data_IF_367837006224
#
_entry.id   IF_367837006224
#
_cell.length_a   1.000
_cell.length_b   1.000
_cell.length_c   1.000
_cell.angle_alpha   90.00
_cell.angle_beta   90.00
_cell.angle_gamma   90.00
#
_symmetry.space_group_name_H-M   'P 1'
#
loop_
_entity.id
_entity.type
_entity.pdbx_description
1 polymer ?
#
# COMPACT_ATOMS: atom_id res chain seq x y z
N UNK A 1 -28.30 36.60 -25.37
CA UNK A 1 -27.34 35.94 -25.72
C UNK A 1 -26.09 36.44 -24.66
N UNK A 2 -26.08 35.12 -23.88
CA UNK A 2 -25.11 36.00 -22.16
C UNK A 2 -24.68 34.65 -22.30
N UNK A 3 -23.20 35.04 -22.83
CA UNK A 3 -21.99 34.01 -22.60
C UNK A 3 -21.56 34.27 -21.32
N UNK A 4 -21.78 33.10 -20.70
CA UNK A 4 -21.61 32.83 -19.04
C UNK A 4 -19.88 32.51 -19.29
N UNK A 5 -19.13 33.42 -19.04
CA UNK A 5 -17.70 33.39 -18.85
C UNK A 5 -17.65 32.20 -17.84
N UNK A 6 -17.17 30.85 -17.77
CA UNK A 6 -16.64 30.09 -16.87
C UNK A 6 -15.49 30.83 -15.78
N UNK A 7 -15.59 31.18 -14.80
CA UNK A 7 -14.59 31.69 -13.89
C UNK A 7 -13.64 29.98 -13.68
N UNK A 8 -12.70 30.60 -14.24
CA UNK A 8 -10.82 29.43 -14.21
C UNK A 8 -11.09 28.98 -12.92
N UNK A 9 -10.93 27.25 -12.57
CA UNK A 9 -10.84 26.96 -10.62
C UNK A 9 -10.05 27.40 -11.12
N UNK A 10 -9.93 28.24 -9.27
CA UNK A 10 -8.88 28.69 -8.49
C UNK A 10 -7.36 27.78 -8.29
N UNK A 11 -6.13 28.60 -8.41
CA UNK A 11 -5.06 27.74 -8.77
C UNK A 11 -4.44 27.03 -7.50
N UNK A 12 -5.28 26.38 -6.61
CA UNK A 12 -5.50 25.77 -5.10
C UNK A 12 -5.39 24.08 -5.04
N UNK A 13 -5.73 24.01 -6.30
CA UNK A 13 -5.68 22.26 -6.56
C UNK A 13 -4.42 21.86 -7.17
N UNK A 14 -3.35 22.72 -7.70
CA UNK A 14 -1.87 22.06 -8.23
C UNK A 14 -1.21 21.68 -7.74
N UNK A 15 -1.44 21.46 -6.50
CA UNK A 15 -0.65 20.61 -5.57
C UNK A 15 -0.71 19.36 -5.25
N UNK A 16 -1.73 19.10 -5.41
CA UNK A 16 -2.38 18.13 -4.64
C UNK A 16 -1.98 16.48 -5.74
N UNK A 17 -1.41 15.70 -4.95
CA UNK A 17 -0.97 14.40 -5.93
C UNK A 17 -2.56 13.78 -5.80
N UNK A 18 -2.54 13.52 -7.56
CA UNK A 18 -3.73 12.44 -7.84
C UNK A 18 -3.18 11.30 -8.00
N UNK A 19 -4.31 10.47 -7.73
CA UNK A 19 -4.51 8.67 -7.72
C UNK A 19 -5.30 8.62 -8.39
N UNK A 20 -5.59 7.92 -9.81
CA UNK A 20 -7.04 7.68 -10.66
C UNK A 20 -6.63 6.23 -10.84
N UNK A 21 -7.96 5.63 -11.63
CA UNK A 21 -8.07 4.41 -11.80
C UNK A 21 -7.01 3.20 -11.03
N UNK A 22 -7.75 3.58 -9.98
CA UNK A 22 -7.18 2.40 -8.74
C UNK A 22 -7.91 0.92 -9.31
N UNK A 23 -7.42 0.16 -9.20
CA UNK A 23 -8.04 -1.18 -9.61
C UNK A 23 -7.14 -2.42 -8.77
N UNK A 24 -8.03 -2.79 -8.12
CA UNK A 24 -7.18 -4.79 -7.49
C UNK A 24 -7.54 -5.69 -8.62
N UNK A 25 -6.75 -6.38 -8.62
CA UNK A 25 -6.81 -7.89 -9.52
C UNK A 25 -8.08 -8.72 -8.77
N UNK A 26 -8.52 -8.60 -7.88
CA UNK A 26 -9.72 -9.18 -6.82
C UNK A 26 -10.73 -9.00 -7.27
N UNK A 27 -10.82 -7.66 -7.69
CA UNK A 27 -12.43 -6.64 -8.14
C UNK A 27 -12.63 -5.93 -6.92
N UNK A 28 -12.12 -5.83 -5.69
CA UNK A 28 -12.29 -5.50 -4.22
C UNK A 28 -11.92 -4.09 -4.36
N UNK A 29 -12.51 -3.31 -3.76
CA UNK A 29 -12.72 -1.42 -3.60
C UNK A 29 -11.59 -1.52 -2.64
N UNK A 30 -10.30 -0.80 -3.04
CA UNK A 30 -9.30 -0.27 -2.66
C UNK A 30 -10.13 0.96 -2.00
N UNK A 31 -9.68 1.86 -0.77
CA UNK A 31 -9.72 3.10 -0.55
C UNK A 31 -8.38 3.99 -0.56
N UNK A 32 -8.66 5.25 -0.98
CA UNK A 32 -7.45 6.42 -0.14
C UNK A 32 -7.66 7.12 1.14
N UNK A 33 -6.82 6.98 1.88
CA UNK A 33 -6.77 7.59 3.19
C UNK A 33 -5.67 8.26 3.73
N UNK A 34 -5.26 8.73 4.74
CA UNK A 34 -4.19 9.58 5.10
C UNK A 34 -3.30 8.44 5.75
N UNK A 35 -1.99 7.92 5.65
CA UNK A 35 -1.16 7.19 6.98
C UNK A 35 -0.80 7.97 8.22
N UNK A 36 -1.71 8.11 8.94
CA UNK A 36 -1.60 8.83 10.58
C UNK A 36 -2.12 7.52 11.47
N UNK A 37 -1.19 7.88 12.79
CA UNK A 37 -1.68 7.01 13.75
C UNK A 37 -3.44 6.70 14.41
N UNK A 38 -3.74 5.52 14.56
CA UNK A 38 -5.44 5.23 14.44
C UNK A 38 -6.07 5.37 13.10
N UNK A 39 -5.50 5.62 12.48
CA UNK A 39 -6.21 4.90 10.98
C UNK A 39 -6.54 3.42 10.39
N UNK A 40 -7.23 3.08 9.96
CA UNK A 40 -7.89 1.61 9.17
C UNK A 40 -6.71 1.64 8.03
N UNK A 41 -5.82 0.35 8.65
CA UNK A 41 -4.70 0.22 7.54
C UNK A 41 -5.58 -0.42 6.10
N UNK A 42 -6.91 -1.17 6.29
CA UNK A 42 -7.16 -2.01 5.08
C UNK A 42 -8.54 -1.81 4.92
N UNK A 43 -9.18 -1.63 4.00
CA UNK A 43 -10.66 -2.05 3.58
C UNK A 43 -11.62 -2.77 4.70
N UNK A 44 -11.64 -4.26 4.64
CA UNK A 44 -12.15 -4.85 5.24
C UNK A 44 -11.34 -5.83 6.39
N UNK A 45 -10.71 -5.11 7.46
CA UNK A 45 -10.25 -4.86 8.56
C UNK A 45 -10.30 -3.94 9.24
N UNK A 46 -10.15 -4.38 10.66
CA UNK A 46 -10.19 -2.80 11.78
C UNK A 46 -8.97 -2.15 12.30
N UNK A 47 -8.01 -2.83 11.85
CA UNK A 47 -6.51 -2.82 12.13
C UNK A 47 -5.76 -1.59 11.84
N UNK A 48 -5.55 -1.03 13.04
CA UNK A 48 -4.87 0.52 13.07
C UNK A 48 -3.57 0.80 13.45
N UNK A 49 -3.26 1.69 12.55
CA UNK A 49 -1.70 2.08 13.03
C UNK A 49 -1.12 2.84 14.34
N UNK A 50 -0.13 2.59 14.16
CA UNK A 50 0.35 2.95 15.77
C UNK A 50 1.73 3.72 15.60
N UNK A 51 2.78 3.31 15.68
CA UNK A 51 3.80 4.18 14.90
C UNK A 51 4.03 4.27 13.91
N UNK A 52 4.37 5.49 13.19
CA UNK A 52 4.35 5.93 11.93
C UNK A 52 5.67 6.71 11.55
N UNK A 53 6.90 6.31 10.92
CA UNK A 53 7.83 7.06 11.19
C UNK A 53 7.69 8.43 10.17
N UNK A 54 8.16 9.68 10.59
CA UNK A 54 7.93 11.17 10.68
C UNK A 54 8.24 11.48 8.52
N UNK A 55 8.83 10.59 7.75
CA UNK A 55 8.90 11.03 6.91
C UNK A 55 7.71 10.32 6.12
N UNK A 56 7.06 9.36 6.73
CA UNK A 56 6.02 8.76 5.85
C UNK A 56 3.96 9.22 7.23
N UNK A 57 4.56 10.41 7.64
CA UNK A 57 3.61 11.15 8.77
C UNK A 57 2.99 11.50 7.72
N UNK A 58 1.14 11.65 7.40
CA UNK A 58 0.56 12.55 6.66
C UNK A 58 0.69 11.42 4.92
N UNK A 59 1.32 10.50 4.28
CA UNK A 59 1.20 10.32 3.52
C UNK A 59 -0.03 9.69 2.93
N UNK A 60 -0.38 9.76 1.41
CA UNK A 60 -1.32 8.94 0.85
C UNK A 60 -1.25 7.74 0.95
N UNK A 61 -2.21 7.06 1.78
CA UNK A 61 -2.26 5.51 1.80
C UNK A 61 -3.51 5.13 1.25
N UNK A 62 -3.06 3.75 -0.05
CA UNK A 62 -4.26 3.27 -0.31
C UNK A 62 -4.38 2.21 0.36
N UNK A 63 -5.45 2.06 0.84
CA UNK A 63 -6.06 1.13 1.60
C UNK A 63 -6.04 -0.28 0.77
N UNK A 64 -5.23 -0.85 0.95
CA UNK A 64 -6.01 -2.83 0.52
C UNK A 64 -6.47 -3.69 0.86
N UNK A 65 -7.52 -4.40 0.52
CA UNK A 65 -8.33 -5.66 1.28
C UNK A 65 -7.18 -6.26 1.92
N UNK A 66 -7.32 -6.65 3.18
CA UNK A 66 -6.50 -7.58 3.96
C UNK A 66 -6.47 -9.01 3.00
N UNK A 67 -7.95 -9.65 2.40
CA UNK A 67 -8.04 -10.37 2.01
C UNK A 67 -7.04 -10.75 0.66
N UNK A 68 -6.79 -10.06 0.06
CA UNK A 68 -5.88 -10.07 -1.32
C UNK A 68 -4.42 -10.45 -1.29
N UNK A 69 -3.99 -10.59 0.14
CA UNK A 69 -2.76 -11.40 0.60
C UNK A 69 -2.45 -12.68 0.13
N UNK A 70 -3.32 -13.50 -0.79
CA UNK A 70 -2.98 -14.78 -1.39
C UNK A 70 -2.73 -14.46 -3.01
N UNK A 71 -2.88 -13.34 -3.66
CA UNK A 71 -2.42 -12.83 -4.84
C UNK A 71 -0.64 -12.74 -4.60
N UNK A 72 -1.10 -14.19 -5.93
CA UNK A 72 0.77 -14.66 -6.23
C UNK A 72 1.36 -13.03 -6.54
N UNK A 73 2.54 -13.04 -6.08
CA UNK A 73 4.17 -12.66 -6.71
C UNK A 73 4.20 -12.31 -8.14
N UNK A 74 3.42 -13.11 -8.67
CA UNK A 74 3.52 -13.06 -10.38
C UNK A 74 2.55 -12.54 -11.04
N UNK A 75 0.79 -12.60 -10.22
CA UNK A 75 0.39 -11.87 -10.35
C UNK A 75 0.16 -10.35 -10.24
N UNK A 76 -0.46 -9.49 -10.87
CA UNK A 76 -0.59 -7.88 -10.44
C UNK A 76 -1.74 -8.20 -9.30
N UNK A 77 -1.64 -7.37 -8.70
CA UNK A 77 -1.94 -7.08 -7.28
C UNK A 77 -3.18 -5.84 -7.19
N UNK A 78 -2.58 -4.67 -8.15
CA UNK A 78 -2.93 -3.63 -8.00
C UNK A 78 -2.30 -2.64 -8.83
N UNK A 79 -3.41 -1.56 -9.68
CA UNK A 79 -2.47 -0.68 -10.69
C UNK A 79 -3.52 0.44 -10.17
N UNK A 80 -2.64 1.49 -10.19
CA UNK A 80 -3.62 2.98 -10.47
C UNK A 80 -2.46 4.49 -10.95
N UNK A 81 -3.09 4.96 -11.70
CA UNK A 81 -2.41 6.33 -12.37
C UNK A 81 -2.33 7.29 -11.92
N UNK A 82 -1.10 8.07 -11.92
CA UNK A 82 -0.56 9.02 -11.03
C UNK A 82 -0.12 10.46 -11.85
N UNK A 83 -0.15 11.45 -11.65
CA UNK A 83 -0.16 12.40 -12.42
C UNK A 83 1.18 13.58 -12.42
N UNK A 84 2.01 12.94 -11.59
CA UNK A 84 3.47 13.03 -11.23
C UNK A 84 4.54 12.06 -10.80
N UNK A 85 5.77 12.39 -11.01
CA UNK A 85 6.72 11.59 -10.19
C UNK A 85 6.32 10.93 -8.74
N UNK A 86 6.38 9.82 -7.63
CA UNK A 86 5.94 9.43 -7.03
C UNK A 86 7.05 8.54 -6.25
N UNK A 87 7.44 8.52 -5.01
CA UNK A 87 7.72 7.67 -4.49
C UNK A 87 6.89 6.45 -3.49
N UNK A 88 6.78 5.24 -4.07
CA UNK A 88 5.72 4.47 -3.20
C UNK A 88 6.41 3.87 -1.86
N UNK A 89 6.03 3.35 -0.99
CA UNK A 89 6.45 2.76 -0.27
C UNK A 89 5.56 1.30 0.15
N UNK A 90 6.18 0.26 0.49
CA UNK A 90 5.50 -0.44 0.62
C UNK A 90 5.56 -1.32 2.09
N UNK A 91 4.76 -1.03 2.97
CA UNK A 91 5.20 -1.61 3.96
C UNK A 91 4.52 -3.25 4.15
N UNK A 92 5.54 -4.23 4.31
CA UNK A 92 5.38 -5.85 4.41
C UNK A 92 5.88 -6.13 5.66
N UNK A 93 4.62 -7.04 5.39
CA UNK A 93 4.79 -7.67 7.24
C UNK A 93 6.29 -8.02 7.26
N UNK A 94 6.55 -8.27 8.70
CA UNK A 94 8.12 -8.72 9.15
C UNK A 94 7.66 -10.18 9.55
N UNK A 95 6.19 -10.59 9.60
CA UNK A 95 6.36 -11.93 10.15
C UNK A 95 6.18 -12.82 8.76
N UNK A 96 6.02 -12.55 7.58
CA UNK A 96 6.25 -13.24 6.11
C UNK A 96 7.78 -14.11 6.24
N UNK A 97 7.86 -15.19 6.17
CA UNK A 97 9.51 -15.78 6.06
C UNK A 97 10.24 -15.06 4.84
N UNK A 98 9.74 -15.25 4.15
CA UNK A 98 9.92 -14.74 2.84
C UNK A 98 9.40 -13.80 1.84
N UNK A 99 10.30 -12.24 1.46
CA UNK A 99 9.69 -11.84 0.80
C UNK A 99 9.41 -11.73 -0.41
N UNK A 100 8.19 -11.07 -1.86
CA UNK A 100 8.14 -11.59 -2.91
C UNK A 100 9.03 -11.03 -3.74
N UNK A 101 9.43 -11.89 -4.47
CA UNK A 101 10.51 -11.58 -5.44
C UNK A 101 10.44 -10.14 -6.12
N UNK A 102 9.44 -9.37 -6.83
CA UNK A 102 9.38 -8.43 -7.11
C UNK A 102 9.88 -7.06 -5.91
N UNK A 103 9.76 -7.79 -4.98
CA UNK A 103 10.25 -6.25 -3.83
C UNK A 103 11.84 -6.37 -3.76
N UNK A 104 12.42 -7.34 -4.01
CA UNK A 104 14.05 -6.96 -4.31
C UNK A 104 14.24 -5.85 -4.87
N UNK A 105 13.59 -5.09 -5.76
CA UNK A 105 13.52 -4.12 -6.69
C UNK A 105 13.04 -3.02 -5.82
N UNK A 106 12.64 -2.83 -4.65
CA UNK A 106 12.68 -1.51 -3.78
C UNK A 106 14.01 -1.74 -2.57
N UNK A 107 14.09 -0.58 -2.49
CA UNK A 107 15.22 -0.12 -1.68
C UNK A 107 14.77 -0.71 0.27
N UNK A 108 15.45 -1.06 0.61
CA UNK A 108 14.92 -1.31 2.12
C UNK A 108 14.98 -0.37 2.65
N UNK A 109 14.26 0.12 3.52
CA UNK A 109 14.34 1.07 4.01
C UNK A 109 14.85 0.47 5.77
N UNK A 110 15.46 1.32 6.32
CA UNK A 110 15.61 0.90 7.94
C UNK A 110 14.90 1.64 8.65
N UNK A 111 13.48 1.52 8.67
CA UNK A 111 12.34 1.83 9.16
C UNK A 111 10.95 1.10 9.15
N UNK A 112 10.72 1.10 9.93
CA UNK A 112 9.26 0.19 10.55
C UNK A 112 7.97 1.36 10.72
N UNK A 113 6.77 0.51 10.18
CA UNK A 113 5.55 1.02 10.87
C UNK A 113 4.87 -0.31 11.76
N UNK A 114 4.41 -0.13 12.88
CA UNK A 114 3.41 -0.94 13.79
C UNK A 114 1.78 -0.28 13.75
N UNK A 115 1.48 -1.45 13.99
CA UNK A 115 0.05 -1.52 14.47
C UNK A 115 -0.59 -1.43 15.83
N UNK A 116 -1.58 -0.93 16.26
CA UNK A 116 -1.69 -1.26 17.99
C UNK A 116 -2.05 -2.47 18.39
N UNK A 117 -2.07 -3.31 17.66
CA UNK A 117 -2.43 -4.75 18.21
C UNK A 117 -1.07 -6.02 17.78
N UNK A 118 0.10 -4.62 18.03
CA UNK A 118 1.64 -5.29 17.32
C UNK A 118 2.05 -6.12 18.86
N UNK A 119 2.60 -7.01 18.48
CA UNK A 119 3.26 -8.11 19.06
C UNK A 119 5.32 -7.87 19.26
N UNK A 120 6.02 -7.71 20.15
CA UNK A 120 7.41 -7.61 19.28
C UNK A 120 7.74 -9.90 19.45
N UNK A 121 7.05 -10.62 20.62
CA UNK A 121 7.15 -11.32 20.88
C UNK A 121 7.41 -12.46 19.59
N UNK A 122 6.52 -11.91 18.41
CA UNK A 122 5.98 -12.70 17.08
C UNK A 122 6.04 -11.80 16.05
N UNK A 123 6.59 -10.79 16.30
CA UNK A 123 6.64 -9.78 15.23
C UNK A 123 5.26 -9.78 14.64
N UNK A 124 4.25 -10.14 15.11
CA UNK A 124 2.48 -9.25 14.70
C UNK A 124 2.69 -7.96 14.36
N UNK A 125 1.57 -7.55 13.33
CA UNK A 125 2.00 -6.00 13.30
C UNK A 125 3.30 -5.51 13.27
N UNK A 126 4.00 -5.59 13.16
CA UNK A 126 5.45 -4.98 12.49
C UNK A 126 5.82 -5.06 11.03
N UNK A 127 5.77 -3.88 10.68
CA UNK A 127 5.96 -3.62 8.76
C UNK A 127 7.41 -2.93 8.64
N UNK A 128 8.17 -3.87 8.11
CA UNK A 128 9.71 -3.48 6.91
C UNK A 128 9.13 -1.93 6.20
N UNK A 129 9.61 -1.13 5.73
CA UNK A 129 9.49 -0.39 4.73
C UNK A 129 10.55 -0.46 3.55
N UNK A 130 9.42 -0.72 2.43
CA UNK A 130 10.87 -0.77 1.25
C UNK A 130 10.11 0.37 -0.33
N UNK A 131 10.73 0.86 -0.65
CA UNK A 131 10.86 2.33 -1.26
C UNK A 131 11.30 2.33 -2.71
N UNK A 132 10.45 2.91 -3.74
CA UNK A 132 11.02 2.51 -5.33
C UNK A 132 10.16 4.07 -5.99
N UNK A 133 11.11 4.75 -6.52
CA UNK A 133 10.29 5.66 -7.41
C UNK A 133 9.44 5.36 -8.93
N UNK A 134 8.77 5.92 -9.02
CA UNK A 134 7.82 5.91 -10.32
C UNK A 134 7.66 6.98 -10.92
N UNK A 135 8.33 6.77 -12.31
CA UNK A 135 7.62 8.19 -13.02
C UNK A 135 6.06 8.69 -13.24
N UNK A 136 5.66 9.82 -13.53
CA UNK A 136 4.22 9.73 -13.81
C UNK A 136 3.89 8.32 -15.19
N UNK A 137 2.58 8.43 -14.48
CA UNK A 137 1.96 7.54 -15.03
C UNK A 137 1.24 6.15 -14.46
N UNK A 138 1.17 4.68 -15.19
CA UNK A 138 0.70 4.04 -14.62
C UNK A 138 1.78 3.37 -13.64
N UNK A 139 0.99 3.16 -12.38
CA UNK A 139 1.72 1.92 -11.13
C UNK A 139 1.49 1.12 -11.43
N UNK A 140 1.91 -0.41 -11.59
CA UNK A 140 1.79 -1.31 -10.86
C UNK A 140 2.32 -2.27 -9.80
N UNK A 141 1.79 -2.98 -9.21
CA UNK A 141 2.29 -3.58 -7.91
C UNK A 141 1.66 -4.72 -7.93
N UNK A 142 2.68 -5.70 -7.49
CA UNK A 142 2.11 -7.47 -7.57
C UNK A 142 1.86 -8.03 -6.62
N UNK A 143 1.28 -9.37 -6.41
CA UNK A 143 0.95 -9.80 -5.02
C UNK A 143 1.74 -10.26 -4.02
N UNK A 144 1.44 -10.00 -2.83
CA UNK A 144 2.27 -10.45 -1.43
C UNK A 144 2.96 -11.65 -1.25
N UNK A 145 2.12 -12.86 -1.85
CA UNK A 145 2.34 -14.32 -1.49
C UNK A 145 3.72 -14.53 -2.60
N UNK A 146 4.68 -15.07 -1.93
CA UNK A 146 5.62 -16.21 -2.61
C UNK A 146 5.14 -17.27 -2.93
N UNK A 147 5.79 -17.84 -3.84
CA UNK A 147 5.01 -19.02 -4.83
C UNK A 147 5.29 -20.05 -3.96
N UNK A 148 6.42 -20.36 -3.05
CA UNK A 148 6.65 -21.28 -1.95
C UNK A 148 5.69 -21.22 -1.15
N UNK A 149 5.29 -19.99 -0.40
CA UNK A 149 3.88 -20.38 0.71
C UNK A 149 2.74 -20.32 -0.34
N UNK A 150 2.28 -20.39 -1.02
CA UNK A 150 1.04 -20.89 -1.90
C UNK A 150 1.10 -22.35 -2.15
N UNK A 151 2.49 -22.48 -2.32
CA UNK A 151 2.61 -24.70 -2.30
C UNK A 151 2.38 -24.96 -1.30
N UNK A 152 2.54 -24.03 -0.21
CA UNK A 152 1.91 -24.89 1.18
C UNK A 152 -0.02 -25.14 1.46
N UNK A 153 -0.31 -26.46 1.60
CA UNK A 153 -1.73 -26.39 2.13
C UNK A 153 -1.97 -25.77 3.12
N UNK A 154 -1.54 -26.02 4.30
CA UNK A 154 -1.73 -24.98 5.16
C UNK A 154 -2.35 -23.67 5.31
N UNK A 155 -0.92 -23.00 4.55
CA UNK A 155 -1.10 -21.35 4.14
C UNK A 155 -2.59 -21.15 3.32
N UNK A 156 -2.85 -21.88 2.28
CA UNK A 156 -4.08 -21.52 2.02
C UNK A 156 -5.25 -22.11 1.74
N UNK A 157 -5.31 -23.10 2.59
CA UNK A 157 -6.19 -23.34 3.67
C UNK A 157 -6.80 -22.58 5.38
N UNK A 158 -5.96 -21.69 5.27
CA UNK A 158 -5.71 -21.17 6.62
C UNK A 158 -6.49 -19.29 5.74
N UNK A 159 -6.52 -19.54 4.70
CA UNK A 159 -6.50 -18.16 3.86
C UNK A 159 -5.22 -17.13 3.99
N UNK A 160 -3.96 -17.27 4.45
CA UNK A 160 -2.61 -17.04 4.61
C UNK A 160 -3.16 -16.19 5.83
N UNK A 161 -3.89 -16.76 7.17
CA UNK A 161 -3.74 -16.65 8.37
C UNK A 161 -2.80 -16.24 8.92
N UNK A 162 -2.34 -15.38 10.15
CA UNK A 162 -1.28 -15.08 10.89
C UNK A 162 -0.36 -13.67 9.58
N UNK A 163 -0.93 -14.09 8.43
CA UNK A 163 0.25 -12.83 7.64
C UNK A 163 -0.54 -11.97 6.96
N UNK A 164 -0.09 -10.91 6.46
CA UNK A 164 -0.77 -9.64 6.14
C UNK A 164 -0.33 -9.09 4.91
N UNK A 165 -1.58 -8.92 4.29
CA UNK A 165 -1.50 -8.00 3.30
C UNK A 165 -0.21 -6.83 3.07
N UNK A 166 0.38 -6.26 2.09
CA UNK A 166 1.02 -5.04 2.16
C UNK A 166 -0.08 -3.62 2.29
N UNK A 167 1.10 -2.93 2.83
CA UNK A 167 0.32 -1.45 2.68
C UNK A 167 0.69 -0.50 1.70
N UNK A 168 0.41 0.57 1.00
CA UNK A 168 0.89 1.29 0.01
C UNK A 168 1.02 2.48 0.97
N UNK A 169 1.75 3.40 0.51
CA UNK A 169 2.32 4.65 1.40
C UNK A 169 2.72 5.38 0.29
N UNK A 170 2.49 6.97 -0.37
CA UNK A 170 2.55 7.05 -1.58
C UNK A 170 3.27 8.72 -1.27
N UNK A 171 4.15 9.28 -1.65
CA UNK A 171 4.69 10.64 -1.40
C UNK A 171 5.30 10.96 -3.07
N UNK A 172 4.76 12.58 -3.18
CA UNK A 172 5.07 13.17 -4.37
C UNK A 172 6.34 13.31 -4.38
N UNK A 173 7.12 12.71 -5.19
CA UNK A 173 9.08 12.85 -5.29
C UNK A 173 9.46 14.48 -5.06
N UNK A 174 10.72 14.37 -4.03
CA UNK A 174 10.96 16.02 -4.06
C UNK A 174 12.11 16.17 -4.86
#
# INVERSE_FOLDING_TARGET
MLSLINPGLPASQKNRLEITNLKSASGKEYGLNTLVSGELQYMDRTYQFNYIPEELMGAAHIKTCGNDKLISENDICVSFDVDCDLDVYVLFGDKWPEIPQWLNQFERMRLNVTRQDSRSDNLKGYFSLYKKTFPKGTVTLYGCSPMEMLKREWFVKSMGANYCMYTIAIRKKK
#
